data_IF_601556257115
#
_entry.id   IF_601556257115
#
_cell.length_a   1.000
_cell.length_b   1.000
_cell.length_c   1.000
_cell.angle_alpha   90.00
_cell.angle_beta   90.00
_cell.angle_gamma   90.00
#
_symmetry.space_group_name_H-M   'P 1'
#
loop_
_entity.id
_entity.type
_entity.pdbx_description
1 polymer ?
#
# COMPACT_ATOMS: atom_id res chain seq x y z
N UNK A 1 -15.53 9.89 13.74
CA UNK A 1 -14.29 10.93 12.68
C UNK A 1 -14.93 12.41 13.02
N UNK A 2 -14.19 13.34 13.58
CA UNK A 2 -14.99 14.34 13.66
C UNK A 2 -13.38 15.56 13.34
N UNK A 3 -14.05 16.94 12.94
CA UNK A 3 -13.29 18.18 12.81
C UNK A 3 -13.54 18.93 14.35
N UNK A 4 -12.57 19.22 14.43
CA UNK A 4 -12.76 19.82 15.72
C UNK A 4 -12.31 21.49 15.25
N UNK A 5 -13.06 22.13 15.74
CA UNK A 5 -13.46 23.68 14.96
C UNK A 5 -12.91 24.09 15.83
N UNK A 6 -12.01 25.20 16.02
CA UNK A 6 -11.19 25.78 16.75
C UNK A 6 -10.15 27.23 16.69
N UNK A 7 -10.38 28.17 17.17
CA UNK A 7 -10.18 29.22 16.50
C UNK A 7 -8.41 29.54 17.76
N UNK A 8 -8.83 28.97 18.72
CA UNK A 8 -7.83 29.14 19.93
C UNK A 8 -7.23 28.15 20.94
N UNK A 9 -6.92 27.29 20.57
CA UNK A 9 -6.75 25.38 20.64
C UNK A 9 -4.92 25.78 20.80
N UNK A 10 -4.69 26.10 22.10
CA UNK A 10 -3.01 26.03 22.59
C UNK A 10 -3.10 24.47 22.76
N UNK A 11 -1.79 24.19 21.92
CA UNK A 11 -1.28 22.49 21.96
C UNK A 11 -0.06 22.72 23.06
N UNK A 12 -0.13 21.97 24.17
CA UNK A 12 1.01 21.42 24.89
C UNK A 12 2.37 21.32 24.25
N UNK A 13 2.19 20.02 23.61
CA UNK A 13 2.69 19.82 22.27
C UNK A 13 2.69 19.92 20.97
N UNK A 14 3.56 20.48 20.18
CA UNK A 14 3.66 20.66 18.72
C UNK A 14 4.59 19.96 18.12
N UNK A 15 4.65 19.74 16.82
CA UNK A 15 5.63 19.36 15.95
C UNK A 15 5.68 19.99 14.50
N UNK A 16 6.76 20.05 13.99
CA UNK A 16 6.88 20.72 12.69
C UNK A 16 6.03 20.01 11.73
N UNK A 17 6.40 18.32 11.69
CA UNK A 17 5.59 17.53 10.92
C UNK A 17 5.31 16.42 11.37
N UNK A 18 3.56 16.04 11.83
CA UNK A 18 2.91 15.15 12.02
C UNK A 18 2.51 13.44 11.12
N UNK A 19 2.99 13.22 11.09
CA UNK A 19 2.74 11.86 10.42
C UNK A 19 2.13 11.00 10.53
N UNK A 20 0.78 10.46 10.11
CA UNK A 20 -0.62 9.51 10.50
C UNK A 20 -0.59 8.06 9.82
N UNK A 21 0.20 7.21 10.34
CA UNK A 21 0.36 5.79 9.90
C UNK A 21 1.77 5.30 9.89
N UNK A 22 2.47 4.33 10.28
CA UNK A 22 3.49 3.86 10.13
C UNK A 22 3.93 2.60 9.27
N UNK A 23 3.20 2.59 8.09
CA UNK A 23 3.25 2.14 6.75
C UNK A 23 4.30 2.52 6.22
N UNK A 24 5.15 1.72 4.87
CA UNK A 24 5.80 2.28 4.18
C UNK A 24 5.67 4.00 3.73
N UNK A 25 4.62 4.34 3.06
CA UNK A 25 4.63 5.18 2.78
C UNK A 25 4.56 6.23 4.13
N UNK A 26 4.40 6.22 5.25
CA UNK A 26 4.74 7.31 6.90
C UNK A 26 5.44 7.29 7.15
N UNK A 27 6.83 5.77 7.32
CA UNK A 27 7.92 6.06 7.59
C UNK A 27 8.99 6.80 6.05
N UNK A 28 8.53 6.54 5.05
CA UNK A 28 9.56 7.09 3.63
C UNK A 28 9.29 9.02 3.72
N UNK A 29 7.89 9.00 3.87
CA UNK A 29 7.47 10.56 4.16
C UNK A 29 8.23 11.16 5.58
N UNK A 30 8.38 10.43 6.81
CA UNK A 30 9.39 10.44 7.96
C UNK A 30 10.81 11.20 7.56
N UNK A 31 11.24 9.70 7.14
CA UNK A 31 12.56 10.09 6.81
C UNK A 31 13.18 11.20 6.45
N UNK A 32 12.49 11.34 4.88
CA UNK A 32 12.56 12.82 4.22
C UNK A 32 12.23 14.04 5.07
N UNK A 33 11.31 14.05 5.22
CA UNK A 33 11.25 15.58 6.61
C UNK A 33 12.17 15.35 7.39
N UNK A 34 13.03 14.59 7.61
CA UNK A 34 13.69 14.62 8.88
C UNK A 34 15.10 15.03 8.25
N UNK A 35 15.27 14.39 7.28
CA UNK A 35 16.45 14.79 6.17
C UNK A 35 16.38 16.79 5.66
N UNK A 36 15.42 17.07 5.99
CA UNK A 36 15.26 18.43 5.52
C UNK A 36 15.45 19.25 6.70
N UNK A 37 15.53 18.84 7.91
CA UNK A 37 15.89 19.45 8.82
C UNK A 37 14.63 19.38 10.34
N UNK A 38 13.47 18.76 9.77
CA UNK A 38 12.09 18.93 10.46
C UNK A 38 11.88 18.87 11.48
N UNK A 39 11.28 18.63 12.76
CA UNK A 39 10.89 17.95 13.53
C UNK A 39 9.39 17.15 13.34
N UNK A 40 10.35 15.76 13.25
CA UNK A 40 8.82 14.79 12.57
C UNK A 40 8.60 13.98 13.85
N UNK A 41 7.03 13.84 14.36
CA UNK A 41 6.47 12.91 14.81
C UNK A 41 5.14 11.74 13.81
N UNK A 42 5.96 10.07 14.34
CA UNK A 42 4.87 9.19 13.70
C UNK A 42 4.38 8.81 14.67
N UNK A 43 2.98 9.06 14.16
CA UNK A 43 1.47 8.36 14.84
C UNK A 43 1.08 7.00 13.85
N UNK A 44 1.02 5.84 14.80
CA UNK A 44 0.62 4.54 14.65
C UNK A 44 -0.48 4.02 15.45
N UNK A 45 -1.77 3.39 14.70
CA UNK A 45 -2.62 2.82 15.69
C UNK A 45 -2.22 1.64 16.44
N UNK A 46 -1.57 1.02 16.36
CA UNK A 46 -1.35 -0.50 16.41
C UNK A 46 -0.38 -0.21 17.22
N UNK A 47 -0.27 -1.89 18.09
CA UNK A 47 1.14 -1.70 19.41
C UNK A 47 2.36 -1.91 18.54
N UNK A 48 1.96 -2.02 17.02
CA UNK A 48 3.79 -1.91 16.33
C UNK A 48 3.26 -1.75 14.89
N UNK A 49 4.15 -0.89 14.16
CA UNK A 49 3.64 -1.07 12.98
C UNK A 49 3.88 -1.82 12.00
N UNK A 50 2.57 -2.20 11.17
CA UNK A 50 2.38 -3.15 10.46
C UNK A 50 1.31 -2.74 9.15
N UNK A 51 -0.06 -2.35 9.21
CA UNK A 51 -0.39 -2.20 7.69
C UNK A 51 -0.67 -3.05 6.64
N UNK A 52 -0.42 -2.56 5.42
CA UNK A 52 -0.84 -3.75 4.56
C UNK A 52 -0.10 -3.02 3.88
N UNK A 53 1.52 -3.05 4.56
CA UNK A 53 2.74 -3.16 3.36
C UNK A 53 3.14 -4.63 4.37
N UNK A 54 3.10 -4.74 5.37
CA UNK A 54 3.78 -5.91 6.40
C UNK A 54 2.56 -6.97 5.47
N UNK A 55 1.36 -6.94 4.87
CA UNK A 55 0.38 -8.06 4.20
C UNK A 55 1.32 -8.69 2.82
N UNK A 56 1.72 -7.28 2.32
CA UNK A 56 2.28 -7.73 1.01
C UNK A 56 3.38 -8.36 0.64
N UNK A 57 3.92 -8.86 -0.41
CA UNK A 57 4.80 -8.70 -1.03
C UNK A 57 6.31 -7.85 -0.90
N UNK A 58 5.81 -7.00 -0.83
CA UNK A 58 7.25 -5.52 -0.37
C UNK A 58 6.88 -5.31 -1.89
N UNK A 59 6.64 -5.46 -3.38
CA UNK A 59 7.18 -5.06 -4.45
C UNK A 59 6.94 -3.95 -4.37
N UNK A 60 7.98 -3.26 -5.65
CA UNK A 60 7.76 -1.77 -6.01
C UNK A 60 8.32 -1.27 -7.05
N UNK A 61 7.12 -1.12 -8.26
CA UNK A 61 7.35 -0.83 -9.02
C UNK A 61 7.98 0.16 -9.52
N UNK A 62 9.33 0.38 -10.11
CA UNK A 62 10.20 1.41 -10.15
C UNK A 62 10.99 1.37 -11.40
N UNK A 63 11.26 2.29 -12.63
CA UNK A 63 11.98 2.74 -13.54
C UNK A 63 13.10 2.75 -13.81
N UNK A 64 14.26 2.54 -14.96
CA UNK A 64 15.07 3.84 -14.95
C UNK A 64 16.28 3.46 -14.10
N UNK A 65 16.19 2.53 -13.08
CA UNK A 65 16.68 2.55 -11.87
C UNK A 65 18.48 1.68 -11.97
N UNK A 66 19.32 1.59 -11.24
CA UNK A 66 20.59 1.19 -11.48
C UNK A 66 20.74 -0.17 -11.36
N UNK A 67 19.59 -0.96 -10.72
CA UNK A 67 19.42 -2.54 -10.73
C UNK A 67 18.94 -3.04 -11.81
N UNK A 68 18.16 -1.97 -12.47
CA UNK A 68 17.65 -2.57 -13.90
C UNK A 68 18.73 -2.07 -15.10
N UNK A 69 19.51 -1.46 -14.57
CA UNK A 69 20.67 -1.13 -16.07
C UNK A 69 22.47 -2.22 -15.56
N UNK A 70 21.87 -2.69 -14.11
CA UNK A 70 23.02 -4.14 -14.05
C UNK A 70 22.56 -5.40 -14.88
N UNK A 71 21.51 -5.27 -14.75
CA UNK A 71 20.76 -6.18 -15.57
C UNK A 71 20.70 -6.10 -16.99
N UNK A 72 20.57 -5.19 -17.25
CA UNK A 72 20.67 -4.51 -18.89
C UNK A 72 19.14 -5.04 -19.39
N UNK A 73 18.08 -4.33 -18.30
CA UNK A 73 17.08 -4.00 -18.84
C UNK A 73 16.75 -2.49 -19.04
N UNK A 74 16.21 -2.23 -19.93
CA UNK A 74 16.26 -0.39 -20.54
C UNK A 74 14.94 -0.65 -20.25
N UNK A 75 14.77 0.76 -19.49
CA UNK A 75 13.44 0.90 -19.11
C UNK A 75 13.23 2.44 -18.38
N UNK A 76 12.25 3.47 -18.80
CA UNK A 76 11.88 4.67 -18.24
C UNK A 76 10.89 5.22 -17.74
N UNK A 77 10.69 6.42 -17.20
CA UNK A 77 9.39 7.21 -16.66
C UNK A 77 8.31 7.08 -17.62
N UNK A 78 8.49 7.22 -18.75
CA UNK A 78 7.74 7.43 -20.29
C UNK A 78 6.91 6.47 -20.48
N UNK A 79 7.76 5.09 -20.37
CA UNK A 79 7.34 3.98 -20.72
C UNK A 79 6.75 3.36 -19.51
N UNK A 80 6.55 3.60 -18.32
CA UNK A 80 6.19 3.22 -17.51
C UNK A 80 4.90 4.11 -17.35
N UNK A 81 4.93 5.40 -17.69
CA UNK A 81 3.60 5.83 -17.58
C UNK A 81 2.53 5.54 -18.67
N UNK A 82 3.06 5.07 -19.54
CA UNK A 82 2.30 3.96 -20.76
C UNK A 82 1.72 2.90 -20.51
N UNK A 83 2.34 2.44 -19.79
CA UNK A 83 2.17 1.25 -19.14
C UNK A 83 0.75 1.16 -18.47
N UNK A 84 1.10 2.29 -17.34
CA UNK A 84 0.18 2.51 -16.22
C UNK A 84 -1.10 3.17 -16.92
N UNK A 85 -1.49 3.94 -17.84
CA UNK A 85 -2.29 4.49 -18.87
C UNK A 85 -2.91 3.71 -19.62
N UNK A 86 -2.17 2.60 -20.10
CA UNK A 86 -2.65 1.24 -20.90
C UNK A 86 -4.01 0.33 -20.21
N UNK A 87 -3.08 0.07 -18.94
CA UNK A 87 -4.02 -0.45 -17.96
C UNK A 87 -5.32 -0.34 -17.58
N UNK A 88 -5.08 1.31 -17.08
CA UNK A 88 -6.65 1.90 -16.49
C UNK A 88 -7.25 2.67 -17.94
N UNK A 89 -6.79 2.19 -18.90
CA UNK A 89 -7.94 2.63 -19.92
C UNK A 89 -7.75 3.76 -20.27
N UNK A 90 -6.47 4.59 -19.83
CA UNK A 90 -6.48 6.36 -20.05
C UNK A 90 -7.27 6.62 -19.16
N UNK A 91 -7.80 6.33 -17.85
CA UNK A 91 -8.30 7.05 -16.99
C UNK A 91 -7.46 7.08 -15.38
N UNK A 92 -6.21 6.82 -15.57
CA UNK A 92 -5.55 7.42 -14.61
C UNK A 92 -4.96 9.03 -14.43
N UNK A 93 -4.98 9.63 -13.36
CA UNK A 93 -4.63 11.36 -13.76
C UNK A 93 -2.94 11.34 -13.80
N UNK A 94 -2.87 11.98 -15.00
CA UNK A 94 -2.01 12.21 -15.86
C UNK A 94 -0.64 12.86 -15.06
N UNK A 95 -0.73 13.89 -13.67
CA UNK A 95 -0.25 14.52 -13.08
C UNK A 95 0.43 13.70 -11.72
N UNK A 96 -0.33 12.39 -11.22
CA UNK A 96 -0.20 11.86 -10.78
C UNK A 96 0.85 10.63 -10.91
N UNK A 97 0.70 10.36 -12.06
CA UNK A 97 1.26 8.85 -12.86
C UNK A 97 2.55 9.48 -13.29
N UNK A 98 2.63 10.29 -13.84
CA UNK A 98 3.89 11.11 -14.08
C UNK A 98 5.16 11.28 -12.45
N UNK A 99 4.36 11.87 -11.81
CA UNK A 99 4.83 11.87 -10.19
C UNK A 99 5.49 10.69 -9.76
N UNK A 100 4.31 9.35 -9.95
CA UNK A 100 5.04 8.50 -9.49
C UNK A 100 6.01 7.30 -10.69
N UNK A 101 6.05 7.57 -11.81
CA UNK A 101 6.73 7.02 -12.48
C UNK A 101 8.41 8.23 -12.99
N UNK A 102 8.67 9.09 -12.32
CA UNK A 102 9.74 9.86 -12.45
C UNK A 102 10.40 9.97 -10.84
N UNK A 103 9.52 10.02 -9.41
CA UNK A 103 10.19 9.12 -8.49
C UNK A 103 10.72 8.18 -7.71
N UNK A 104 9.86 7.14 -8.20
CA UNK A 104 10.25 5.85 -8.10
C UNK A 104 11.23 5.57 -7.53
N UNK A 105 12.03 5.28 -9.22
CA UNK A 105 13.12 4.97 -9.23
C UNK A 105 14.02 5.85 -8.28
N UNK A 106 14.72 6.95 -8.45
CA UNK A 106 15.10 7.78 -7.53
C UNK A 106 14.77 8.13 -5.60
N UNK A 107 13.56 7.50 -5.46
CA UNK A 107 13.50 7.09 -4.46
C UNK A 107 13.94 6.04 -3.97
N UNK A 108 13.78 4.95 -4.64
CA UNK A 108 14.45 3.60 -4.38
C UNK A 108 15.94 3.81 -3.88
N UNK A 109 16.81 4.75 -5.02
CA UNK A 109 17.79 4.28 -4.95
C UNK A 109 18.46 4.99 -3.56
N UNK A 110 17.52 6.46 -3.19
CA UNK A 110 17.87 7.45 -2.14
C UNK A 110 17.87 6.31 -0.79
N UNK A 111 16.35 5.40 -0.83
CA UNK A 111 16.20 4.66 0.75
C UNK A 111 17.33 3.72 0.28
N UNK A 112 18.06 3.04 -0.90
CA UNK A 112 19.21 2.25 -0.66
C UNK A 112 20.58 3.33 -0.17
N UNK A 113 21.07 4.11 -0.76
CA UNK A 113 21.86 4.91 -0.84
C UNK A 113 22.32 5.74 1.00
N UNK A 114 20.79 6.13 1.36
CA UNK A 114 21.27 7.13 2.56
C UNK A 114 21.18 5.93 4.22
N UNK A 115 20.05 5.03 3.41
CA UNK A 115 19.16 4.35 4.85
C UNK A 115 19.63 2.31 4.51
N UNK A 116 20.53 2.38 3.37
CA UNK A 116 20.89 0.85 3.49
C UNK A 116 20.03 -0.28 3.27
N UNK A 117 18.99 -0.13 2.59
CA UNK A 117 17.94 -0.98 2.58
C UNK A 117 17.94 -1.64 1.26
N UNK A 118 18.76 -3.05 1.37
CA UNK A 118 19.08 -3.56 0.00
C UNK A 118 18.23 -3.87 -1.09
N UNK A 119 17.39 -3.33 -2.07
CA UNK A 119 16.78 -3.34 -2.79
C UNK A 119 17.45 -4.55 -4.22
N UNK A 120 16.54 -5.41 -4.97
CA UNK A 120 17.09 -5.68 -6.40
C UNK A 120 15.74 -5.49 -7.04
N UNK A 121 15.73 -5.65 -8.37
CA UNK A 121 15.08 -6.18 -9.49
C UNK A 121 14.73 -7.37 -9.56
N UNK A 122 13.24 -7.86 -9.08
CA UNK A 122 12.26 -9.66 -9.08
C UNK A 122 12.80 -9.42 -11.12
N UNK A 123 13.33 -11.11 -11.03
CA UNK A 123 13.24 -11.30 -12.73
C UNK A 123 12.29 -12.72 -12.01
N UNK A 124 12.30 -13.18 -13.52
CA UNK A 124 11.84 -15.02 -13.83
C UNK A 124 10.73 -14.41 -14.57
N UNK A 125 9.49 -13.48 -13.38
CA UNK A 125 8.22 -13.53 -14.40
C UNK A 125 7.33 -12.19 -14.79
N UNK A 126 6.72 -11.32 -15.76
CA UNK A 126 6.39 -10.13 -15.81
C UNK A 126 4.82 -9.86 -15.96
N UNK A 127 5.17 -9.09 -14.53
CA UNK A 127 3.29 -8.38 -13.68
C UNK A 127 2.66 -8.21 -14.84
N UNK A 128 1.55 -8.48 -14.96
CA UNK A 128 0.00 -7.73 -16.30
C UNK A 128 -0.04 -6.40 -15.73
N UNK A 129 0.07 -5.72 -17.38
CA UNK A 129 0.38 -4.33 -17.27
C UNK A 129 1.71 -3.95 -17.58
N UNK A 130 2.86 -4.61 -16.96
CA UNK A 130 4.22 -4.33 -17.57
C UNK A 130 4.57 -4.69 -18.40
N UNK A 131 5.52 -3.18 -19.29
CA UNK A 131 6.35 -4.10 -20.41
C UNK A 131 7.75 -4.65 -20.41
N UNK A 132 8.12 -3.80 -18.52
CA UNK A 132 9.51 -4.40 -18.58
C UNK A 132 9.43 -5.11 -16.98
N UNK A 133 10.36 -5.51 -16.63
CA UNK A 133 10.76 -5.92 -15.65
C UNK A 133 11.08 -4.71 -14.18
N UNK A 134 10.01 -4.48 -13.03
CA UNK A 134 9.91 -3.33 -12.69
C UNK A 134 9.60 -3.57 -11.37
N UNK A 135 9.52 -5.01 -10.87
CA UNK A 135 8.95 -5.30 -9.53
C UNK A 135 10.37 -4.80 -8.46
N UNK A 136 10.95 -3.82 -7.53
CA UNK A 136 11.68 -3.89 -6.89
C UNK A 136 11.26 -4.47 -5.44
N UNK A 137 12.63 -5.29 -4.54
CA UNK A 137 12.20 -5.73 -3.76
C UNK A 137 13.16 -5.96 -2.85
N UNK A 138 13.53 -6.06 -1.86
CA UNK A 138 14.19 -6.55 -0.49
C UNK A 138 14.34 -8.10 -0.50
N UNK A 139 15.95 -8.74 -0.21
CA UNK A 139 16.15 -9.68 -0.79
C UNK A 139 14.84 -11.37 0.28
N UNK A 140 14.49 -10.70 0.91
CA UNK A 140 13.39 -11.41 1.79
C UNK A 140 11.91 -11.55 0.96
N UNK A 141 11.78 -11.14 -0.32
CA UNK A 141 10.57 -11.35 -0.95
C UNK A 141 9.21 -10.66 -0.27
N UNK A 142 9.51 -10.05 1.08
CA UNK A 142 8.11 -9.37 1.85
C UNK A 142 7.83 -8.16 2.42
N UNK A 143 7.05 -7.45 2.58
CA UNK A 143 7.00 -6.24 3.00
C UNK A 143 7.02 -6.44 4.40
N UNK A 144 6.98 -7.52 4.93
CA UNK A 144 7.32 -7.37 6.58
C UNK A 144 9.05 -6.69 6.69
N UNK A 145 9.74 -7.70 6.13
CA UNK A 145 10.94 -6.91 6.12
C UNK A 145 11.56 -5.88 5.46
N UNK A 146 10.26 -5.52 4.18
CA UNK A 146 10.58 -4.33 3.97
C UNK A 146 10.29 -2.78 4.68
N UNK A 147 8.81 -3.17 5.92
CA UNK A 147 9.00 -2.52 7.39
C UNK A 147 9.82 -2.27 7.67
N UNK A 148 10.34 -3.55 8.36
CA UNK A 148 11.46 -3.71 9.12
C UNK A 148 12.23 -2.71 9.08
N UNK A 149 12.81 -2.61 7.97
CA UNK A 149 14.18 -2.28 7.80
C UNK A 149 14.05 -0.84 7.02
N UNK A 150 12.78 -0.25 6.88
CA UNK A 150 12.31 1.26 7.00
C UNK A 150 12.03 1.29 9.11
N UNK A 151 11.56 0.89 9.53
CA UNK A 151 11.52 1.23 11.15
C UNK A 151 13.12 1.44 11.40
N UNK A 152 13.85 0.82 11.34
CA UNK A 152 15.22 0.43 11.75
C UNK A 152 16.04 1.41 10.98
N UNK A 153 15.14 1.87 10.06
CA UNK A 153 15.89 3.79 9.74
C UNK A 153 15.76 4.93 10.15
N UNK A 154 14.44 4.88 10.75
CA UNK A 154 13.40 5.70 11.21
C UNK A 154 13.83 5.60 12.54
N UNK A 155 14.36 4.74 13.34
CA UNK A 155 15.08 4.44 14.50
C UNK A 155 16.38 4.99 14.65
N UNK A 156 17.19 4.81 13.86
CA UNK A 156 18.49 5.35 13.58
C UNK A 156 18.70 6.35 13.53
N UNK A 157 17.27 7.41 13.20
CA UNK A 157 17.25 8.92 12.72
C UNK A 157 16.76 9.32 14.13
N UNK A 158 16.20 8.70 15.03
CA UNK A 158 15.76 9.03 16.36
C UNK A 158 14.61 10.20 16.13
N UNK A 159 13.40 9.57 14.79
CA UNK A 159 12.75 9.82 14.78
C UNK A 159 11.39 9.12 15.56
N UNK A 160 10.74 9.82 16.69
CA UNK A 160 9.52 9.22 17.56
C UNK A 160 8.39 8.44 16.69
N UNK A 161 8.43 6.76 16.70
CA UNK A 161 7.12 6.53 16.27
C UNK A 161 6.29 6.38 17.68
N UNK A 162 5.48 6.57 17.78
CA UNK A 162 4.30 7.01 18.86
C UNK A 162 2.97 5.70 18.18
N UNK A 163 3.12 4.48 18.95
CA UNK A 163 2.34 3.11 18.77
C UNK A 163 1.14 3.50 19.93
N UNK A 164 -0.21 2.76 19.36
CA UNK A 164 -1.05 2.46 20.23
C UNK A 164 -1.70 4.44 20.59
N UNK A 165 -1.70 5.12 19.23
CA UNK A 165 -2.29 5.95 19.03
C UNK A 165 -2.98 6.49 17.84
N UNK A 166 -4.30 6.18 18.20
CA UNK A 166 -5.34 6.31 17.02
C UNK A 166 -6.09 7.89 17.05
N UNK A 167 -5.43 8.55 15.74
CA UNK A 167 -5.96 9.82 15.30
C UNK A 167 -7.73 9.47 15.31
N UNK A 168 -7.94 10.67 16.10
CA UNK A 168 -9.63 10.07 16.08
C UNK A 168 -10.32 11.35 15.77
N UNK A 169 -9.32 12.56 15.37
CA UNK A 169 -10.21 13.72 14.95
C UNK A 169 -8.99 15.05 14.72
N UNK A 170 -9.50 15.76 13.80
CA UNK A 170 -8.08 16.96 13.01
C UNK A 170 -8.81 18.19 13.77
N UNK A 171 -7.97 18.91 14.18
CA UNK A 171 -8.27 20.54 14.87
C UNK A 171 -8.04 21.37 13.55
N UNK A 172 -8.80 22.30 12.95
CA UNK A 172 -9.36 22.81 11.68
C UNK A 172 -9.69 24.49 12.24
N UNK A 173 -8.94 25.30 12.19
CA UNK A 173 -9.57 26.86 11.85
C UNK A 173 -10.34 27.25 11.29
N UNK A 174 -11.03 28.64 10.76
CA UNK A 174 -11.86 28.99 10.00
C UNK A 174 -11.60 29.27 9.06
N UNK A 175 -10.50 28.86 8.33
CA UNK A 175 -9.65 28.91 6.77
C UNK A 175 -9.41 27.22 6.39
N UNK A 176 -9.96 26.77 7.26
CA UNK A 176 -9.64 25.31 6.93
C UNK A 176 -8.58 24.43 7.42
N UNK A 177 -7.09 25.48 7.42
CA UNK A 177 -6.15 25.05 7.93
C UNK A 177 -6.06 23.69 8.76
N UNK A 178 -5.46 22.97 8.93
CA UNK A 178 -4.94 22.00 10.00
C UNK A 178 -4.25 22.58 11.09
N UNK A 179 -4.30 22.85 12.07
CA UNK A 179 -3.46 22.85 13.40
C UNK A 179 -3.15 21.54 14.21
N UNK A 180 -3.71 20.80 14.07
CA UNK A 180 -2.98 19.58 15.09
C UNK A 180 -4.19 18.24 15.04
N UNK A 181 -4.47 17.37 15.75
CA UNK A 181 -4.91 16.03 16.02
C UNK A 181 -5.19 16.01 17.33
N UNK A 182 -6.53 15.18 17.52
CA UNK A 182 -6.78 14.45 18.47
C UNK A 182 -6.57 12.98 18.72
N UNK A 183 -5.64 12.74 18.99
CA UNK A 183 -5.19 11.22 19.35
C UNK A 183 -5.88 10.61 20.07
N UNK A 184 -6.34 9.03 20.50
CA UNK A 184 -7.04 8.30 21.31
C UNK A 184 -6.18 7.52 21.64
N UNK A 185 -5.76 7.17 22.83
CA UNK A 185 -5.00 5.86 23.47
C UNK A 185 -5.76 4.88 23.62
N UNK A 186 -4.67 4.06 23.94
CA UNK A 186 -5.43 1.95 24.45
C UNK A 186 -6.05 2.13 25.85
N UNK A 187 -5.94 3.30 26.64
CA UNK A 187 -6.76 3.18 27.69
C UNK A 187 -7.68 4.09 27.38
N UNK A 188 -8.03 4.46 26.41
CA UNK A 188 -8.89 5.43 26.25
C UNK A 188 -9.00 6.81 26.50
N UNK A 189 -8.09 7.48 27.68
CA UNK A 189 -7.20 9.17 27.64
C UNK A 189 -7.14 9.34 25.88
N UNK A 190 -7.24 10.72 26.14
CA UNK A 190 -7.07 11.23 24.57
C UNK A 190 -6.03 12.47 24.86
N UNK A 191 -5.25 12.62 23.69
CA UNK A 191 -4.00 13.89 24.00
C UNK A 191 -3.93 14.52 22.32
N UNK A 192 -4.27 15.91 22.79
CA UNK A 192 -4.15 16.58 21.42
C UNK A 192 -2.46 17.42 21.09
N UNK A 193 -2.23 16.88 19.98
CA UNK A 193 -1.16 17.11 19.34
C UNK A 193 -1.19 18.36 18.37
N UNK A 194 -0.16 19.52 17.83
CA UNK A 194 -0.52 20.41 17.50
C UNK A 194 0.92 19.85 16.34
N UNK A 195 0.22 20.77 15.06
CA UNK A 195 1.60 20.58 14.01
C UNK A 195 1.32 21.61 12.59
N UNK A 196 2.58 21.69 12.00
CA UNK A 196 2.83 22.66 10.90
C UNK A 196 1.81 22.23 9.65
N UNK A 197 2.50 21.06 9.59
CA UNK A 197 1.78 20.17 8.78
C UNK A 197 1.56 18.87 8.89
N UNK A 198 0.51 18.02 8.43
CA UNK A 198 0.59 16.82 8.35
C UNK A 198 0.32 15.83 7.18
N UNK A 199 0.98 14.82 7.28
CA UNK A 199 0.70 13.73 6.81
C UNK A 199 0.38 12.57 6.62
N UNK A 200 -1.03 12.79 6.00
CA UNK A 200 -2.11 11.39 6.25
C UNK A 200 -1.79 10.39 5.18
N UNK A 201 -0.78 9.22 5.80
CA UNK A 201 -0.27 7.95 5.02
C UNK A 201 -0.96 6.81 6.12
N UNK A 202 -2.85 7.27 6.19
CA UNK A 202 -3.28 6.04 7.32
C UNK A 202 -3.94 5.60 5.73
N UNK A 203 -3.56 4.86 4.71
CA UNK A 203 -3.91 3.91 3.96
C UNK A 203 -5.19 4.22 3.28
N UNK A 204 -6.24 3.67 2.71
CA UNK A 204 -7.03 3.69 1.59
C UNK A 204 -8.53 3.27 2.75
N UNK A 205 -9.45 2.40 2.39
CA UNK A 205 -10.66 2.48 2.79
C UNK A 205 -11.23 0.90 2.80
N UNK A 206 -10.65 0.25 2.36
CA UNK A 206 -10.94 -1.42 1.77
C UNK A 206 -11.33 -2.00 2.98
N UNK A 207 -10.99 -1.49 4.62
CA UNK A 207 -12.16 -2.08 5.32
C UNK A 207 -12.80 -1.65 6.16
N UNK A 208 -13.50 -0.79 4.92
CA UNK A 208 -15.20 0.24 5.57
C UNK A 208 -16.39 -0.20 4.64
N UNK A 209 -17.03 -1.07 5.12
CA UNK A 209 -18.04 -1.42 4.49
C UNK A 209 -19.08 -0.47 3.60
N UNK A 210 -19.13 0.53 4.25
CA UNK A 210 -20.19 1.87 3.58
C UNK A 210 -19.62 2.62 2.58
N UNK A 211 -17.99 3.17 2.70
CA UNK A 211 -16.90 3.36 1.55
C UNK A 211 -17.11 2.41 0.81
N UNK A 212 -17.14 1.21 0.67
CA UNK A 212 -16.65 0.15 -0.58
C UNK A 212 -18.25 0.22 -1.35
N UNK A 213 -19.27 -0.33 -0.62
CA UNK A 213 -20.53 0.09 -1.37
C UNK A 213 -20.81 1.57 -1.53
N UNK A 214 -20.43 3.10 -1.83
CA UNK A 214 -20.54 4.25 -1.85
C UNK A 214 -19.67 4.12 -3.10
N UNK A 215 -18.23 3.52 -3.42
CA UNK A 215 -17.11 3.88 -4.05
C UNK A 215 -16.78 2.55 -5.38
N UNK A 216 -17.16 1.34 -4.69
CA UNK A 216 -16.80 -0.01 -5.32
C UNK A 216 -18.13 -1.00 -4.92
N UNK A 217 -19.29 -0.42 -5.82
CA UNK A 217 -20.76 -1.35 -4.85
C UNK A 217 -20.03 -2.80 -5.59
N UNK A 218 -19.68 -3.28 -6.99
CA UNK A 218 -19.48 -4.28 -7.11
C UNK A 218 -18.24 -5.17 -6.38
N UNK A 219 -17.96 -5.05 -5.30
CA UNK A 219 -17.25 -5.82 -4.29
C UNK A 219 -17.68 -6.08 -2.84
N UNK A 220 -19.19 -5.12 -2.93
CA UNK A 220 -20.48 -5.87 -1.78
C UNK A 220 -20.27 -7.53 -1.30
N UNK A 221 -19.32 -7.65 -0.28
CA UNK A 221 -19.59 -8.62 0.31
C UNK A 221 -18.22 -9.74 -0.39
N UNK A 222 -17.31 -8.74 -1.63
CA UNK A 222 -15.75 -9.67 -0.96
C UNK A 222 -15.14 -9.70 0.15
N UNK A 223 -14.07 -10.74 0.33
CA UNK A 223 -13.04 -10.94 1.23
C UNK A 223 -12.45 -10.00 1.48
N UNK A 224 -12.05 -8.60 2.50
CA UNK A 224 -11.23 -8.04 2.38
C UNK A 224 -9.81 -8.51 2.99
N UNK A 225 -8.83 -8.83 2.43
CA UNK A 225 -7.67 -9.08 3.04
C UNK A 225 -6.39 -8.04 3.23
N UNK A 226 -6.96 -7.14 3.22
CA UNK A 226 -6.08 -6.03 3.56
C UNK A 226 -6.06 -5.73 5.53
N UNK A 227 -5.55 -4.56 5.56
CA UNK A 227 -5.36 -3.89 7.40
C UNK A 227 -6.18 -3.77 7.69
N UNK A 228 -7.06 -4.05 8.48
CA UNK A 228 -8.84 -3.90 9.43
C UNK A 228 -8.94 -2.19 9.59
N UNK A 229 -7.60 -1.59 9.76
CA UNK A 229 -7.30 -0.17 10.15
C UNK A 229 -7.71 0.40 9.27
N UNK A 230 -8.21 0.09 7.25
CA UNK A 230 -8.45 1.11 6.44
C UNK A 230 -9.63 1.27 6.52
N UNK A 231 -10.10 2.55 7.61
CA UNK A 231 -11.46 2.72 7.59
C UNK A 231 -11.65 3.68 6.78
N UNK A 232 -10.51 4.40 6.08
CA UNK A 232 -10.92 5.63 4.87
C UNK A 232 -10.98 6.89 5.66
N UNK A 233 -9.83 6.77 6.64
CA UNK A 233 -10.27 8.16 7.34
C UNK A 233 -10.01 9.70 6.98
N UNK A 234 -8.54 9.52 5.58
CA UNK A 234 -8.21 10.48 5.00
C UNK A 234 -9.27 10.50 4.05
N UNK A 235 -9.75 9.76 3.04
CA UNK A 235 -11.16 10.03 2.73
C UNK A 235 -12.11 11.02 3.20
N UNK A 236 -12.04 10.88 4.18
CA UNK A 236 -13.83 11.13 4.93
C UNK A 236 -12.89 12.53 5.56
N UNK A 237 -11.69 12.65 6.32
CA UNK A 237 -11.51 13.99 6.64
C UNK A 237 -11.36 15.50 5.29
N UNK A 238 -10.49 14.66 4.55
CA UNK A 238 -10.56 14.88 3.26
C UNK A 238 -11.91 15.82 2.85
N UNK A 239 -12.97 15.04 2.57
CA UNK A 239 -13.95 15.34 1.87
C UNK A 239 -14.82 16.35 2.60
N UNK A 240 -14.86 16.40 3.88
CA UNK A 240 -15.58 16.90 5.27
C UNK A 240 -14.53 18.62 5.08
N UNK A 241 -13.25 18.72 4.70
CA UNK A 241 -12.66 19.71 4.10
C UNK A 241 -12.40 20.27 2.41
N UNK A 242 -13.11 19.58 2.17
CA UNK A 242 -13.47 20.25 0.44
C UNK A 242 -12.30 19.70 0.09
N UNK A 243 -11.94 18.58 -0.11
CA UNK A 243 -11.08 18.05 -0.49
C UNK A 243 -11.39 17.17 -2.30
N UNK A 244 -10.88 17.09 -3.33
CA UNK A 244 -11.72 16.69 -4.11
C UNK A 244 -11.17 14.99 -4.02
N UNK A 245 -11.79 14.12 -4.62
CA UNK A 245 -11.76 12.76 -4.32
C UNK A 245 -12.09 12.38 -5.91
N UNK A 246 -10.81 11.51 -6.22
CA UNK A 246 -10.51 10.80 -7.46
C UNK A 246 -10.64 9.79 -7.71
N UNK A 247 -10.69 8.50 -8.58
CA UNK A 247 -10.08 7.48 -8.72
C UNK A 247 -10.94 6.32 -7.86
N UNK A 248 -11.71 7.03 -6.93
CA UNK A 248 -12.33 6.32 -5.79
C UNK A 248 -13.41 5.11 -6.24
N UNK A 249 -12.85 4.67 -7.72
CA UNK A 249 -13.58 3.08 -7.60
C UNK A 249 -12.14 1.99 -7.92
N UNK A 250 -11.05 2.62 -8.11
CA UNK A 250 -9.80 1.59 -8.15
C UNK A 250 -9.40 1.08 -6.92
N UNK A 251 -8.63 -0.10 -7.37
CA UNK A 251 -8.97 -1.45 -6.23
C UNK A 251 -7.57 -2.27 -6.88
N UNK A 252 -7.32 -2.73 -5.62
CA UNK A 252 -6.32 -4.31 -5.75
C UNK A 252 -6.95 -5.32 -5.30
N UNK A 253 -7.44 -5.83 -5.90
CA UNK A 253 -8.13 -7.44 -6.01
C UNK A 253 -6.90 -8.15 -6.45
N UNK A 254 -7.29 -9.36 -5.03
CA UNK A 254 -6.33 -10.75 -5.59
C UNK A 254 -6.81 -12.16 -5.95
N UNK A 255 -7.05 -12.85 -7.17
CA UNK A 255 -8.00 -14.15 -7.64
C UNK A 255 -6.92 -15.26 -6.86
N UNK A 256 -6.93 -15.38 -5.92
CA UNK A 256 -5.62 -16.36 -5.41
C UNK A 256 -5.65 -16.04 -4.15
N UNK A 257 -6.51 -16.93 -2.70
CA UNK A 257 -6.36 -16.41 -1.37
C UNK A 257 -6.99 -18.14 -1.18
N UNK A 258 -5.81 -18.73 -0.73
CA UNK A 258 -5.81 -20.28 0.04
C UNK A 258 -7.28 -20.02 0.90
N UNK A 259 -8.36 -20.78 0.69
CA UNK A 259 -9.41 -21.05 1.54
C UNK A 259 -9.29 -22.37 2.52
N UNK A 260 -9.71 -22.12 3.25
CA UNK A 260 -10.01 -21.46 4.53
C UNK A 260 -8.95 -20.67 5.32
N UNK A 261 -7.69 -21.15 4.94
CA UNK A 261 -6.42 -20.56 5.54
C UNK A 261 -6.12 -19.24 5.66
N UNK A 262 -6.51 -18.52 4.44
CA UNK A 262 -6.11 -16.88 4.21
C UNK A 262 -4.94 -16.50 3.61
N UNK A 263 -4.28 -17.38 3.03
CA UNK A 263 -2.95 -17.24 2.68
C UNK A 263 -2.58 -16.82 0.76
N UNK A 264 -2.17 -15.84 0.85
CA UNK A 264 -1.96 -15.27 -0.50
C UNK A 264 -1.18 -16.56 -1.29
N UNK A 265 -2.09 -16.92 -2.45
CA UNK A 265 -1.25 -17.60 -3.29
C UNK A 265 -0.46 -16.50 -4.38
N UNK A 266 1.09 -16.72 -4.42
CA UNK A 266 1.70 -16.11 -5.64
C UNK A 266 0.54 -15.88 -6.58
N UNK A 267 0.44 -15.12 -7.80
CA UNK A 267 0.23 -14.98 -8.64
C UNK A 267 1.00 -14.89 -9.91
N UNK A 268 2.56 -15.46 -9.96
CA UNK A 268 3.40 -15.77 -10.21
C UNK A 268 2.76 -17.48 -10.61
N UNK A 269 2.42 -17.77 -10.20
CA UNK A 269 1.55 -19.30 -10.82
C UNK A 269 1.25 -19.37 -11.82
N UNK A 270 -0.33 -18.87 -11.49
CA UNK A 270 -0.60 -18.04 -13.14
C UNK A 270 -0.16 -17.36 -14.03
N UNK A 271 1.01 -16.69 -14.37
CA UNK A 271 1.46 -15.92 -15.19
C UNK A 271 2.52 -17.00 -15.85
N UNK A 272 2.85 -17.95 -15.28
CA UNK A 272 3.45 -18.90 -15.39
C UNK A 272 3.37 -20.34 -16.07
N UNK A 273 1.57 -20.44 -16.20
CA UNK A 273 0.97 -21.49 -17.28
C UNK A 273 -0.01 -22.18 -15.90
N UNK A 274 -0.29 -21.69 -14.64
CA UNK A 274 -1.19 -22.38 -14.02
C UNK A 274 -2.77 -21.67 -14.42
N UNK A 275 -3.61 -22.66 -14.15
CA UNK A 275 -5.20 -21.92 -14.43
C UNK A 275 -5.80 -21.84 -13.19
N UNK A 276 -7.18 -21.39 -13.46
CA UNK A 276 -8.59 -21.57 -12.34
C UNK A 276 -9.46 -22.56 -12.99
N UNK A 277 -10.20 -23.03 -12.51
CA UNK A 277 -11.65 -23.43 -12.19
C UNK A 277 -12.66 -23.48 -11.80
N UNK A 278 -14.01 -23.55 -11.52
CA UNK A 278 -14.80 -23.09 -10.64
C UNK A 278 -15.42 -24.48 -10.22
N UNK A 279 -16.09 -24.86 -9.01
CA UNK A 279 -16.09 -25.81 -8.59
C UNK A 279 -16.80 -27.13 -9.42
N UNK A 280 -17.51 -26.83 -10.86
CA UNK A 280 -18.12 -27.09 -11.67
C UNK A 280 -16.39 -27.81 -13.25
N UNK A 281 -15.74 -27.53 -12.61
CA UNK A 281 -14.51 -27.92 -13.62
C UNK A 281 -14.45 -26.84 -14.37
N UNK A 282 -14.98 -25.71 -14.57
CA UNK A 282 -14.97 -24.97 -15.98
C UNK A 282 -14.40 -24.18 -15.82
N UNK A 283 -13.34 -23.62 -16.83
CA UNK A 283 -12.14 -22.50 -17.06
C UNK A 283 -12.90 -21.37 -17.25
N UNK A 284 -12.88 -20.15 -16.50
CA UNK A 284 -14.21 -19.63 -16.21
C UNK A 284 -13.80 -17.90 -17.06
N UNK A 285 -12.41 -18.09 -17.31
CA UNK A 285 -11.97 -16.28 -17.51
C UNK A 285 -10.23 -16.82 -18.13
N UNK A 286 -9.25 -15.69 -17.99
CA UNK A 286 -7.99 -15.12 -18.45
C UNK A 286 -7.63 -15.40 -17.79
N UNK A 287 -6.99 -15.95 -16.79
CA UNK A 287 -5.97 -15.29 -16.05
C UNK A 287 -4.38 -14.74 -16.02
N UNK A 288 -4.62 -14.16 -17.64
CA UNK A 288 -3.49 -13.17 -17.68
C UNK A 288 -3.86 -11.59 -17.93
N UNK A 289 -5.29 -11.70 -17.40
CA UNK A 289 -5.76 -10.26 -17.32
C UNK A 289 -4.97 -9.34 -16.15
N UNK A 290 -4.80 -10.57 -15.23
CA UNK A 290 -4.57 -9.52 -13.88
C UNK A 290 -5.01 -10.49 -13.01
N UNK A 291 -4.39 -10.14 -11.71
CA UNK A 291 -4.95 -10.60 -10.31
C UNK A 291 -6.24 -10.27 -9.88
N UNK A 292 -5.77 -8.94 -10.19
CA UNK A 292 -7.17 -7.73 -9.70
C UNK A 292 -8.75 -8.09 -10.59
N UNK A 293 -8.85 -8.31 -11.87
CA UNK A 293 -9.70 -8.74 -12.98
C UNK A 293 -10.01 -10.14 -12.26
N UNK A 294 -8.94 -10.73 -12.15
CA UNK A 294 -9.46 -12.05 -11.77
C UNK A 294 -10.33 -12.36 -10.22
N UNK A 295 -10.19 -11.56 -9.54
CA UNK A 295 -10.69 -11.74 -7.97
C UNK A 295 -12.30 -11.33 -8.38
N UNK A 296 -12.47 -10.40 -9.16
CA UNK A 296 -13.51 -10.44 -9.90
C UNK A 296 -14.54 -10.97 -10.25
N UNK A 297 -14.17 -11.83 -10.76
CA UNK A 297 -14.28 -13.29 -11.75
C UNK A 297 -14.51 -14.63 -11.11
N UNK A 298 -13.71 -14.58 -9.81
CA UNK A 298 -13.67 -15.61 -8.88
C UNK A 298 -14.80 -15.40 -7.91
N UNK A 299 -15.05 -14.00 -7.21
CA UNK A 299 -16.31 -13.63 -6.83
C UNK A 299 -17.71 -13.79 -7.28
N UNK A 300 -17.76 -14.13 -8.81
CA UNK A 300 -18.60 -14.33 -9.58
C UNK A 300 -18.72 -16.13 -9.73
N UNK A 301 -17.80 -17.10 -9.41
CA UNK A 301 -18.62 -18.28 -9.34
C UNK A 301 -19.28 -18.79 -8.10
N UNK A 302 -20.10 -20.02 -8.69
CA UNK A 302 -20.15 -20.87 -7.42
C UNK A 302 -19.46 -20.47 -6.00
N UNK A 303 -20.19 -20.51 -4.78
CA UNK A 303 -19.54 -20.00 -3.43
C UNK A 303 -18.14 -19.25 -3.27
N UNK A 304 -17.98 -18.47 -4.45
CA UNK A 304 -17.02 -17.38 -4.49
C UNK A 304 -15.50 -18.49 -4.50
N UNK A 305 -15.62 -19.91 -4.93
CA UNK A 305 -14.45 -19.98 -4.70
C UNK A 305 -14.29 -20.72 -6.63
N UNK A 306 -12.94 -20.72 -6.62
CA UNK A 306 -11.72 -21.82 -7.49
C UNK A 306 -10.91 -22.71 -7.18
N UNK A 307 -10.86 -23.78 -8.20
CA UNK A 307 -9.28 -24.41 -8.10
C UNK A 307 -7.87 -23.42 -8.47
N UNK A 308 -7.04 -23.80 -8.08
CA UNK A 308 -6.07 -23.36 -8.84
C UNK A 308 -5.39 -24.89 -9.66
N UNK A 309 -5.09 -25.06 -10.45
CA UNK A 309 -4.53 -26.11 -11.20
C UNK A 309 -3.12 -25.73 -11.85
N UNK A 310 -1.81 -26.02 -11.28
CA UNK A 310 -0.83 -25.90 -11.38
C UNK A 310 0.62 -27.42 -11.11
N UNK A 311 1.27 -27.14 -12.03
CA UNK A 311 2.08 -28.72 -12.16
C UNK A 311 3.41 -28.74 -11.07
N UNK A 312 4.22 -29.24 -11.13
CA UNK A 312 5.31 -29.53 -9.92
C UNK A 312 6.41 -28.42 -10.34
N UNK A 313 6.74 -27.98 -11.71
CA UNK A 313 7.48 -26.83 -11.63
C UNK A 313 6.86 -25.70 -11.34
N UNK A 314 5.72 -25.26 -11.35
CA UNK A 314 5.31 -23.76 -10.80
C UNK A 314 4.91 -24.17 -9.01
N UNK A 315 4.71 -25.35 -8.78
CA UNK A 315 4.73 -25.25 -7.17
C UNK A 315 6.26 -25.02 -6.39
N UNK A 316 7.45 -25.42 -7.22
CA UNK A 316 8.69 -25.16 -6.81
C UNK A 316 8.65 -23.71 -6.88
N UNK A 317 8.29 -23.09 -7.82
CA UNK A 317 8.26 -21.41 -8.28
C UNK A 317 7.57 -20.98 -7.05
N UNK A 318 6.47 -21.49 -6.40
CA UNK A 318 5.70 -20.98 -5.47
C UNK A 318 6.97 -20.78 -4.07
N UNK A 319 7.39 -22.01 -3.63
CA UNK A 319 8.18 -21.90 -2.52
C UNK A 319 9.33 -21.27 -2.58
N UNK A 320 9.47 -20.04 -3.67
CA UNK A 320 10.82 -19.37 -3.71
C UNK A 320 9.70 -18.37 -2.86
N UNK A 321 8.64 -17.64 -2.58
CA UNK A 321 7.83 -17.17 -1.67
C UNK A 321 7.56 -17.34 -0.64
N UNK A 322 8.09 -16.47 0.54
CA UNK A 322 7.98 -16.97 1.99
C UNK A 322 6.62 -17.46 2.57
N UNK A 323 5.59 -16.41 2.19
CA UNK A 323 4.07 -16.96 2.37
C UNK A 323 3.60 -18.62 2.10
N UNK A 324 4.30 -18.37 0.78
CA UNK A 324 3.31 -20.17 0.58
C UNK A 324 4.68 -20.52 0.85
N UNK A 325 5.35 -20.66 1.03
CA UNK A 325 6.63 -21.48 1.15
C UNK A 325 5.67 -21.98 3.29
N UNK A 326 5.87 -21.20 4.08
CA UNK A 326 5.42 -21.50 5.45
C UNK A 326 4.20 -21.69 4.77
N UNK A 327 3.23 -22.27 4.38
CA UNK A 327 2.31 -22.57 4.23
C UNK A 327 1.67 -24.29 4.79
N UNK A 328 1.30 -24.56 5.49
CA UNK A 328 1.04 -25.97 5.97
C UNK A 328 -0.09 -26.15 4.76
#
# INVERSE_FOLDING_TARGET
MILLRSTETVFANEVEVLVVGAGACGMTAALAASEQGAEVLVLERDSKPSGSTSLSSGFIPASGTRWQKEKGIEDDPELFAKDIQQKAKGKADEALVRLTTEFAGPCLEWLSDQHGIPFEVLEGFLYPGHSRLRMHTVPEHTGSSLLQRLHQSVAKREIPVLCEATVSGLFVNNHQKILGVRVLRSDGSTEDLGCRTLVLACNGYGGNAKLLKRFIPELEGMHYFGHNGNQGDAVLWGEALGAELRDMSAFQGHGSVAHPHGILITWALMMEGGIQVNLEGERFSNEHQGYSEQSVSVFQQPEHLAWDLYDARLHKLGLEFEDYRNAD
#
